data_IF_754793065805
#
_entry.id   IF_754793065805
#
_cell.length_a   1.000
_cell.length_b   1.000
_cell.length_c   1.000
_cell.angle_alpha   90.00
_cell.angle_beta   90.00
_cell.angle_gamma   90.00
#
_symmetry.space_group_name_H-M   'P 1'
#
loop_
_entity.id
_entity.type
_entity.pdbx_description
1 polymer ?
#
# COMPACT_ATOMS: atom_id res chain seq x y z
N UNK A 1 12.85 3.09 -8.17
CA UNK A 1 12.99 1.67 -8.05
C UNK A 1 11.29 1.29 -8.00
N UNK A 2 10.69 1.89 -7.39
CA UNK A 2 9.44 1.26 -6.93
C UNK A 2 8.41 1.28 -8.56
N UNK A 3 9.00 2.58 -9.26
CA UNK A 3 7.59 2.85 -10.60
C UNK A 3 8.01 1.39 -10.98
N UNK A 4 9.42 0.98 -11.43
CA UNK A 4 9.96 -0.01 -12.58
C UNK A 4 8.75 -1.29 -12.23
N UNK A 5 9.03 -1.58 -10.73
CA UNK A 5 8.11 -2.75 -10.27
C UNK A 5 6.74 -2.64 -10.58
N UNK A 6 5.66 -1.45 -10.53
CA UNK A 6 4.51 -1.45 -10.72
C UNK A 6 3.99 -1.47 -12.47
N UNK A 7 5.19 -1.16 -12.96
CA UNK A 7 4.78 -1.08 -14.55
C UNK A 7 4.95 -3.07 -14.89
N UNK A 8 6.46 -3.35 -14.28
CA UNK A 8 6.17 -5.23 -14.79
C UNK A 8 5.02 -5.48 -14.68
N UNK A 9 4.35 -5.64 -12.74
CA UNK A 9 3.60 -6.18 -12.66
C UNK A 9 2.16 -5.69 -13.07
N UNK A 10 2.29 -4.40 -13.65
CA UNK A 10 0.74 -3.94 -14.21
C UNK A 10 0.88 -4.77 -16.10
N UNK A 11 2.00 -4.72 -16.46
CA UNK A 11 1.34 -5.76 -17.44
C UNK A 11 1.29 -7.14 -17.53
N UNK A 12 2.04 -7.94 -16.66
CA UNK A 12 1.39 -9.08 -16.63
C UNK A 12 -0.15 -9.70 -15.70
N UNK A 13 -0.55 -8.34 -15.17
CA UNK A 13 -1.89 -8.63 -14.99
C UNK A 13 -2.71 -8.28 -16.20
N UNK A 14 -2.61 -7.55 -17.34
CA UNK A 14 -3.18 -7.25 -18.57
C UNK A 14 -3.28 -8.47 -19.64
N UNK A 15 -1.49 -8.93 -19.39
CA UNK A 15 -1.76 -9.83 -20.48
C UNK A 15 -2.28 -11.53 -19.62
N UNK A 16 -2.59 -11.56 -18.66
CA UNK A 16 -2.55 -12.66 -18.06
C UNK A 16 -3.65 -12.71 -17.25
N UNK A 17 -4.63 -14.31 -17.50
CA UNK A 17 -6.03 -14.88 -16.47
C UNK A 17 -5.34 -15.05 -15.20
N UNK A 18 -6.02 -15.16 -14.25
CA UNK A 18 -5.98 -15.36 -12.97
C UNK A 18 -5.60 -17.18 -13.02
N UNK A 19 -4.37 -17.68 -12.15
CA UNK A 19 -4.06 -18.91 -12.23
C UNK A 19 -5.24 -19.80 -11.22
N UNK A 20 -5.40 -20.80 -11.51
CA UNK A 20 -6.46 -22.13 -11.03
C UNK A 20 -6.47 -21.62 -9.48
N UNK A 21 -5.05 -21.59 -8.43
CA UNK A 21 -5.36 -21.78 -7.26
C UNK A 21 -5.84 -20.10 -6.76
N UNK A 22 -5.42 -19.06 -7.38
CA UNK A 22 -5.71 -17.97 -7.26
C UNK A 22 -7.53 -17.60 -7.54
N UNK A 23 -7.83 -18.37 -8.57
CA UNK A 23 -9.57 -18.42 -8.61
C UNK A 23 -10.37 -19.36 -7.25
N UNK A 24 -9.70 -20.40 -6.62
CA UNK A 24 -9.89 -20.97 -5.50
C UNK A 24 -9.32 -20.22 -4.29
N UNK A 25 -8.94 -19.11 -3.88
CA UNK A 25 -8.53 -18.65 -2.60
C UNK A 25 -9.18 -17.42 -2.48
N UNK A 26 -9.52 -16.55 -3.51
CA UNK A 26 -10.50 -15.19 -3.62
C UNK A 26 -11.86 -15.46 -3.91
N UNK A 27 -12.70 -14.69 -3.02
CA UNK A 27 -13.84 -14.42 -3.49
C UNK A 27 -13.91 -12.89 -4.61
N UNK A 28 -14.66 -13.47 -5.42
CA UNK A 28 -14.64 -12.54 -7.23
C UNK A 28 -15.92 -12.04 -6.82
N UNK A 29 -16.18 -11.02 -6.14
CA UNK A 29 -17.34 -9.97 -6.24
C UNK A 29 -16.65 -8.24 -5.62
N UNK A 30 -17.65 -7.58 -6.09
CA UNK A 30 -17.53 -5.85 -5.89
C UNK A 30 -16.99 -6.05 -4.79
N UNK A 31 -17.87 -6.29 -3.62
CA UNK A 31 -17.84 -5.91 -1.88
C UNK A 31 -16.10 -6.52 -1.68
N UNK A 32 -15.68 -7.83 -1.79
CA UNK A 32 -14.85 -8.19 -1.37
C UNK A 32 -13.31 -7.77 -2.34
N UNK A 33 -13.41 -7.53 -3.49
CA UNK A 33 -12.42 -6.37 -4.23
C UNK A 33 -12.45 -4.76 -3.04
N UNK A 34 -13.47 -4.37 -2.74
CA UNK A 34 -13.62 -3.33 -1.90
C UNK A 34 -12.83 -3.76 -0.70
N UNK A 35 -13.31 -4.85 0.33
CA UNK A 35 -12.84 -4.72 1.20
C UNK A 35 -11.07 -5.50 1.35
N UNK A 36 -10.44 -6.14 0.42
CA UNK A 36 -9.24 -5.78 0.17
C UNK A 36 -8.45 -4.82 -0.29
N UNK A 37 -9.28 -3.90 -0.80
CA UNK A 37 -8.54 -2.53 -0.79
C UNK A 37 -8.95 -1.47 0.62
N UNK A 38 -9.80 -1.97 1.45
CA UNK A 38 -10.11 -1.15 2.50
C UNK A 38 -9.13 -1.31 3.71
N UNK A 39 -8.58 -2.96 3.71
CA UNK A 39 -7.56 -3.50 4.04
C UNK A 39 -5.84 -3.06 3.76
N UNK A 40 -5.89 -3.18 3.07
CA UNK A 40 -4.34 -1.87 2.25
C UNK A 40 -4.23 -0.83 3.13
N UNK A 41 -5.65 -0.22 2.76
CA UNK A 41 -5.62 1.61 3.22
C UNK A 41 -5.47 1.52 4.81
N UNK A 42 -6.21 0.51 5.79
CA UNK A 42 -5.85 0.43 6.98
C UNK A 42 -4.59 0.10 7.50
N UNK A 43 -3.76 -0.36 6.77
CA UNK A 43 -1.71 -0.71 7.14
C UNK A 43 -1.35 -0.13 6.65
N UNK A 44 -1.89 1.38 5.45
CA UNK A 44 -0.84 2.29 5.08
C UNK A 44 -1.60 3.45 6.28
N UNK A 45 -2.70 3.49 6.43
CA UNK A 45 -2.53 4.66 7.31
C UNK A 45 -1.94 4.44 8.91
N UNK A 46 -1.80 3.40 9.30
CA UNK A 46 -1.33 2.79 10.72
C UNK A 46 0.78 3.09 9.78
N UNK A 47 1.11 2.91 9.21
CA UNK A 47 2.64 2.84 8.43
C UNK A 47 2.86 4.77 8.34
N UNK A 48 1.26 5.65 7.59
CA UNK A 48 1.85 6.75 7.70
C UNK A 48 1.37 7.76 8.68
N UNK A 49 0.81 7.04 10.61
CA UNK A 49 0.92 7.50 11.83
C UNK A 49 2.34 7.39 12.18
N UNK A 50 2.73 6.60 12.41
CA UNK A 50 4.17 6.34 12.90
C UNK A 50 5.23 7.11 11.74
N UNK A 51 5.32 7.48 10.42
CA UNK A 51 6.12 7.85 9.67
C UNK A 51 6.13 9.23 9.85
N UNK A 52 5.04 9.88 9.81
CA UNK A 52 4.71 11.48 10.52
C UNK A 52 4.94 11.95 11.70
N UNK A 53 5.11 10.70 13.08
CA UNK A 53 5.42 10.91 14.27
C UNK A 53 6.85 10.41 14.61
N UNK A 54 7.68 9.83 13.88
CA UNK A 54 8.99 9.39 14.28
C UNK A 54 10.31 9.88 12.80
N UNK A 55 9.50 10.06 11.88
CA UNK A 55 10.88 10.30 11.27
C UNK A 55 10.72 11.89 10.18
N UNK A 56 11.61 12.40 10.77
CA UNK A 56 12.22 13.93 10.46
C UNK A 56 12.85 14.25 8.98
N UNK A 57 13.55 12.97 8.37
CA UNK A 57 14.34 13.64 6.89
C UNK A 57 12.89 13.80 6.10
N UNK A 58 11.85 13.31 5.77
CA UNK A 58 10.54 13.14 5.05
C UNK A 58 9.73 14.70 5.74
N UNK A 59 9.29 14.55 7.08
CA UNK A 59 8.91 15.62 7.62
C UNK A 59 9.73 16.59 8.73
N UNK A 60 10.85 17.55 7.75
CA UNK A 60 11.91 17.83 8.29
C UNK A 60 11.05 19.06 10.03
N UNK A 61 11.68 19.18 10.69
CA UNK A 61 11.06 20.00 11.93
C UNK A 61 11.24 21.54 11.64
N UNK A 62 11.44 21.72 10.77
CA UNK A 62 11.45 23.68 10.52
C UNK A 62 10.37 23.64 9.82
N UNK A 63 9.30 22.64 9.24
CA UNK A 63 8.24 22.94 8.70
C UNK A 63 7.04 22.21 10.15
N UNK A 64 7.39 21.00 10.49
CA UNK A 64 6.25 20.48 11.21
C UNK A 64 6.34 20.15 12.56
N UNK A 65 7.34 20.92 13.09
CA UNK A 65 7.92 20.88 14.57
C UNK A 65 8.67 19.47 15.16
N UNK A 66 9.69 19.82 16.18
CA UNK A 66 10.12 18.57 16.54
C UNK A 66 9.39 17.52 16.72
N UNK A 67 9.87 16.28 16.31
CA UNK A 67 9.44 15.08 17.08
C UNK A 67 9.57 14.50 18.26
N UNK A 68 8.92 14.11 19.20
CA UNK A 68 8.73 13.76 20.60
C UNK A 68 9.88 13.38 21.26
N UNK A 69 10.86 12.15 20.50
CA UNK A 69 11.37 11.91 20.43
C UNK A 69 13.27 12.38 20.37
N UNK A 70 12.57 13.61 19.13
CA UNK A 70 14.30 14.32 19.06
C UNK A 70 14.73 15.43 20.32
#
# INVERSE_FOLDING_TARGET
MVGFHLCIWRNLHILTKPFAWARRAFVWSGEAYLSYSLGALSVFGFIACCFVWFNNTAYPSEFYGPTGPQ
#
